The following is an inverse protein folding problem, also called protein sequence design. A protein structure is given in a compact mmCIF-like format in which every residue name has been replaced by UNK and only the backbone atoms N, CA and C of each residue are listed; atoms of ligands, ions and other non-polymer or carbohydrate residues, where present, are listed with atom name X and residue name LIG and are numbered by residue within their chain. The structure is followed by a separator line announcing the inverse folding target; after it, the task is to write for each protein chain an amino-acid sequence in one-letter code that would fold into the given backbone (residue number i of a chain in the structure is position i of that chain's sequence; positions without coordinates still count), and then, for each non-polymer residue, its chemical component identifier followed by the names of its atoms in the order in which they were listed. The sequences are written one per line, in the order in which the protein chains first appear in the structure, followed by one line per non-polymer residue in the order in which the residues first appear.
data_IF_405550250626
#
_entry.id   IF_405550250626
#
_cell.length_a   1.000
_cell.length_b   1.000
_cell.length_c   1.000
_cell.angle_alpha   90.00
_cell.angle_beta   90.00
_cell.angle_gamma   90.00
#
_symmetry.space_group_name_H-M   'P 1'
#
loop_
_entity.id
_entity.type
_entity.pdbx_description
1 polymer ?
#
# COMPACT_ATOMS: atom_id res chain seq x y z
N UNK A 1 -5.67 -18.62 -2.13
CA UNK A 1 -5.93 -17.37 -1.92
C UNK A 1 -5.17 -16.13 -3.28
N UNK A 2 -6.06 -15.58 -3.63
CA UNK A 2 -4.97 -14.74 -4.64
C UNK A 2 -4.41 -13.43 -3.40
N UNK A 3 -3.73 -12.59 -4.18
CA UNK A 3 -2.58 -11.55 -3.48
C UNK A 3 -3.50 -10.75 -2.76
N UNK A 4 -5.00 -10.04 -3.93
CA UNK A 4 -5.67 -9.27 -3.26
C UNK A 4 -6.16 -9.61 -2.06
N UNK A 5 -6.79 -10.83 -2.17
CA UNK A 5 -7.71 -11.12 -0.83
C UNK A 5 -6.41 -11.37 0.47
N UNK A 6 -5.10 -11.96 -0.06
CA UNK A 6 -4.43 -12.01 1.24
C UNK A 6 -4.09 -10.19 2.15
N UNK A 7 -3.89 -9.63 0.90
CA UNK A 7 -3.80 -8.06 1.82
C UNK A 7 -4.75 -7.57 2.14
N UNK A 8 -5.99 -7.74 1.94
CA UNK A 8 -7.20 -7.24 2.55
C UNK A 8 -7.01 -7.62 4.39
N UNK A 9 -5.73 -8.36 4.31
CA UNK A 9 -6.06 -8.96 5.76
C UNK A 9 -5.04 -7.66 6.37
N UNK A 10 -4.45 -6.83 5.69
CA UNK A 10 -4.03 -5.49 5.73
C UNK A 10 -5.05 -4.66 6.41
N UNK A 11 -5.48 -4.40 7.80
CA UNK A 11 -6.41 -3.66 8.32
C UNK A 11 -5.99 -2.11 7.58
N UNK A 12 -5.22 -1.54 8.42
CA UNK A 12 -4.60 -0.28 8.16
C UNK A 12 -4.88 0.34 6.54
N UNK A 13 -4.35 -0.34 5.39
CA UNK A 13 -4.64 -0.14 4.42
C UNK A 13 -5.56 -0.45 3.63
N UNK A 14 -6.58 -1.43 4.02
CA UNK A 14 -7.75 -1.75 3.87
C UNK A 14 -8.75 -0.13 4.47
N UNK A 15 -8.71 0.02 5.40
CA UNK A 15 -9.16 1.35 5.82
C UNK A 15 -8.92 2.78 5.28
N UNK A 16 -7.53 2.56 4.73
CA UNK A 16 -7.12 3.79 4.18
C UNK A 16 -8.03 3.86 2.73
N UNK A 17 -8.54 2.74 2.14
CA UNK A 17 -9.04 2.48 0.70
C UNK A 17 -8.01 2.82 -0.23
N UNK A 18 -6.23 1.39 -0.19
CA UNK A 18 -5.53 0.74 -0.85
C UNK A 18 -6.21 -0.12 -1.55
N UNK A 19 -6.46 0.37 -2.78
CA UNK A 19 -6.59 -1.12 -3.65
C UNK A 19 -5.64 -1.87 -4.39
N UNK A 20 -5.33 -2.59 -4.74
CA UNK A 20 -4.37 -3.61 -5.00
C UNK A 20 -4.97 -4.22 -6.25
N UNK A 21 -4.04 -3.68 -7.32
CA UNK A 21 -4.59 -3.86 -8.89
C UNK A 21 -4.14 -4.66 -9.37
N UNK A 22 -2.74 -5.14 -9.17
CA UNK A 22 -1.85 -6.41 -9.98
C UNK A 22 -0.59 -6.64 -8.94
N UNK A 23 -0.43 -7.84 -9.30
CA UNK A 23 0.44 -8.38 -8.79
C UNK A 23 1.16 -9.77 -9.56
N UNK A 24 2.36 -9.20 -9.65
CA UNK A 24 3.34 -10.28 -10.65
C UNK A 24 4.75 -10.55 -10.07
N UNK A 25 5.33 -11.39 -10.16
CA UNK A 25 6.80 -11.44 -9.35
C UNK A 25 7.86 -10.79 -9.48
N UNK A 26 8.08 -10.00 -8.71
CA UNK A 26 8.76 -9.09 -8.07
C UNK A 26 7.92 -7.59 -8.31
N UNK A 27 7.23 -7.31 -8.79
CA UNK A 27 6.21 -6.11 -9.28
C UNK A 27 4.79 -6.26 -8.50
N UNK A 28 4.15 -4.88 -8.39
CA UNK A 28 2.94 -4.40 -7.85
C UNK A 28 2.44 -3.58 -8.36
N UNK A 29 0.87 -3.20 -8.48
CA UNK A 29 0.22 -1.89 -8.81
C UNK A 29 -0.47 -1.55 -7.66
N UNK A 30 -0.69 -0.50 -7.10
CA UNK A 30 -1.65 -0.38 -6.48
C UNK A 30 -2.28 1.35 -6.50
N UNK A 31 -3.18 1.18 -6.10
CA UNK A 31 -4.03 2.83 -6.06
C UNK A 31 -4.67 3.06 -5.08
N UNK A 32 -4.67 4.70 -4.20
CA UNK A 32 -5.45 5.32 -3.44
C UNK A 32 -6.12 6.43 -3.92
N UNK A 33 -7.64 6.12 -4.30
CA UNK A 33 -8.44 7.29 -4.00
C UNK A 33 -8.33 8.70 -3.22
N UNK A 34 -7.97 9.71 -3.72
CA UNK A 34 -7.73 10.70 -2.42
C UNK A 34 -8.95 11.28 -2.26
N UNK A 35 -9.45 11.07 -0.78
CA UNK A 35 -11.07 11.60 -0.18
C UNK A 35 -10.13 12.62 1.09
N UNK A 36 -11.70 13.74 1.69
CA UNK A 36 -11.12 14.64 2.65
C UNK A 36 -10.64 13.78 4.14
N UNK A 37 -10.74 12.63 4.05
CA UNK A 37 -10.49 11.81 5.29
C UNK A 37 -8.44 11.60 4.82
N UNK A 38 -8.09 12.04 4.07
CA UNK A 38 -6.26 11.79 3.62
C UNK A 38 -6.10 12.97 3.22
N UNK A 39 -6.45 14.08 3.42
CA UNK A 39 -5.77 15.59 3.26
C UNK A 39 -5.47 15.93 5.03
N UNK A 40 -3.93 16.32 4.89
CA UNK A 40 -3.40 17.17 6.39
C UNK A 40 -4.08 18.28 6.45
N UNK A 41 -3.81 19.12 7.60
CA UNK A 41 -4.21 20.53 8.07
C UNK A 41 -4.12 21.82 6.68
N UNK A 42 -3.51 21.54 6.00
CA UNK A 42 -2.92 22.45 4.58
C UNK A 42 -4.13 22.11 3.25
N UNK A 43 -4.82 20.91 3.63
CA UNK A 43 -5.59 20.75 2.34
C UNK A 43 -5.24 19.75 1.22
N UNK A 44 -3.69 19.12 2.13
CA UNK A 44 -3.15 18.56 0.64
C UNK A 44 -3.31 17.14 1.57
N UNK A 45 -2.44 16.13 0.43
CA UNK A 45 -2.41 14.84 0.72
C UNK A 45 -1.50 14.47 1.54
N UNK A 46 -2.41 14.08 3.03
CA UNK A 46 -1.22 13.85 3.97
C UNK A 46 0.09 12.51 3.42
N UNK A 47 0.80 12.75 3.94
CA UNK A 47 2.33 12.26 3.55
C UNK A 47 1.92 10.52 4.28
N UNK A 48 1.26 10.55 5.42
CA UNK A 48 1.31 9.12 5.72
C UNK A 48 0.24 8.30 4.97
N UNK A 49 -0.64 8.39 4.03
CA UNK A 49 -1.45 8.51 3.09
C UNK A 49 -0.80 7.81 1.97
N UNK A 50 0.02 8.94 1.60
CA UNK A 50 1.10 8.35 0.74
C UNK A 50 2.10 6.87 0.85
N UNK A 51 2.67 7.31 1.98
CA UNK A 51 3.34 6.38 2.32
C UNK A 51 2.19 4.89 2.45
N UNK A 52 1.52 4.74 2.71
CA UNK A 52 0.75 3.69 3.21
C UNK A 52 0.33 2.87 1.91
N UNK A 53 0.61 4.04 1.07
CA UNK A 53 0.42 2.94 -0.67
C UNK A 53 0.97 2.30 -1.41
N UNK A 54 2.48 3.39 -0.70
CA UNK A 54 3.80 3.04 -1.26
C UNK A 54 4.22 1.52 -0.41
N UNK A 55 4.57 1.34 0.73
CA UNK A 55 4.37 0.21 1.75
C UNK A 55 3.58 -1.04 1.09
N UNK A 56 2.22 -1.03 1.12
CA UNK A 56 1.36 -1.91 0.48
C UNK A 56 2.10 -2.55 -0.48
N UNK A 57 2.03 -1.24 -1.24
CA UNK A 57 2.39 -1.96 -3.08
C UNK A 57 3.84 -2.96 -3.10
N UNK A 58 4.68 -1.91 -1.91
CA UNK A 58 6.32 -3.04 -1.58
C UNK A 58 6.12 -4.00 -1.09
N UNK A 59 5.01 -4.10 -0.24
CA UNK A 59 4.75 -5.31 0.36
C UNK A 59 4.03 -6.65 -0.51
N UNK A 60 3.63 -6.11 -1.55
CA UNK A 60 2.72 -7.11 -2.35
C UNK A 60 4.11 -7.43 -3.53
N UNK A 61 4.53 -6.61 -4.32
CA UNK A 61 5.78 -7.19 -5.14
C UNK A 61 6.67 -7.99 -3.91
N UNK A 62 7.08 -7.70 -2.88
CA UNK A 62 8.48 -8.36 -1.96
C UNK A 62 7.50 -9.87 -1.66
N UNK A 63 6.48 -9.96 -1.28
CA UNK A 63 5.81 -11.38 -1.32
C UNK A 63 5.53 -12.13 -2.29
N UNK A 64 5.61 -11.73 -3.53
CA UNK A 64 5.41 -12.27 -4.86
C UNK A 64 5.90 -13.12 -5.32
N UNK A 65 7.10 -13.76 -4.66
CA UNK A 65 8.08 -14.39 -4.55
C UNK A 65 7.59 -16.45 -3.69
N UNK A 66 6.92 -16.24 -2.84
CA UNK A 66 6.27 -16.82 -2.09
C UNK A 66 6.65 -17.07 -1.10
N UNK A 67 7.66 -16.27 -0.55
CA UNK A 67 8.39 -15.95 1.06
C UNK A 67 7.59 -14.74 1.54
N UNK A 68 7.87 -15.25 2.38
CA UNK A 68 6.73 -13.95 3.59
C UNK A 68 8.12 -13.41 3.87
N UNK A 69 7.64 -11.97 3.71
CA UNK A 69 8.92 -10.61 3.83
C UNK A 69 8.01 -9.83 4.57
N UNK A 70 8.61 -9.00 5.48
CA UNK A 70 8.61 -7.40 6.21
C UNK A 70 9.40 -5.95 5.47
N UNK A 71 9.01 -5.10 5.53
CA UNK A 71 10.12 -3.84 5.16
C UNK A 71 10.44 -3.90 6.80
N UNK A 72 11.99 -3.76 6.89
CA UNK A 72 12.37 -2.93 8.42
C UNK A 72 12.68 -1.48 8.16
N UNK A 73 12.94 -1.13 7.09
CA UNK A 73 13.08 0.26 6.88
C UNK A 73 12.34 0.78 5.24
N UNK A 74 12.32 2.07 5.54
CA UNK A 74 12.10 2.38 4.34
C UNK A 74 12.01 4.42 4.52
N UNK A 75 12.09 4.21 3.13
CA UNK A 75 11.68 5.98 2.50
C UNK A 75 11.33 6.66 1.80
N UNK A 76 10.71 7.50 2.12
CA UNK A 76 10.17 8.07 0.66
C UNK A 76 10.06 9.51 0.16
N UNK A 77 10.14 10.50 -0.68
CA UNK A 77 10.45 11.79 -1.21
C UNK A 77 9.49 12.41 -1.71
N UNK A 78 8.51 12.96 -0.60
CA UNK A 78 7.50 13.32 -1.23
C UNK A 78 7.39 15.00 -2.51
#
# INVERSE_FOLDING_TARGET
MTPQEFFKKDLFAENAGVVLLEVREGYSKAKLEIKPEHLNAGARTQGGAIFTLADLALAAAANSHGTLAFSLSSSITF
#
